data_IF_093184819507
#
_entry.id   IF_093184819507
#
_cell.length_a   1.000
_cell.length_b   1.000
_cell.length_c   1.000
_cell.angle_alpha   90.00
_cell.angle_beta   90.00
_cell.angle_gamma   90.00
#
_symmetry.space_group_name_H-M   'P 1'
#
loop_
_entity.id
_entity.type
_entity.pdbx_description
1 polymer ?
#
# COMPACT_ATOMS: atom_id res chain seq x y z
N UNK A 1 1.49 -21.29 -4.19
CA UNK A 1 0.91 -19.37 -4.67
C UNK A 1 -0.18 -19.03 -3.91
N UNK A 2 0.15 -17.76 -3.31
CA UNK A 2 -1.08 -17.23 -2.26
C UNK A 2 -1.06 -15.22 -2.89
N UNK A 3 -2.15 -14.95 -3.09
CA UNK A 3 -2.69 -13.52 -3.76
C UNK A 3 -3.16 -12.61 -2.34
N UNK A 4 -2.70 -11.62 -1.98
CA UNK A 4 -3.20 -10.89 -1.36
C UNK A 4 -4.14 -9.69 -2.05
N UNK A 5 -4.89 -8.90 -1.88
CA UNK A 5 -5.96 -8.04 -2.35
C UNK A 5 -5.87 -7.26 -1.50
N UNK A 6 -5.35 -5.55 -1.86
CA UNK A 6 -5.34 -4.64 -1.18
C UNK A 6 -5.91 -3.32 -1.57
N UNK A 7 -7.34 -2.87 -1.04
CA UNK A 7 -8.10 -1.77 -1.69
C UNK A 7 -6.94 -0.63 -1.27
N UNK A 8 -6.91 0.42 -1.78
CA UNK A 8 -6.03 1.50 -1.52
C UNK A 8 -7.00 2.47 -0.27
N UNK A 9 -6.14 2.88 0.74
CA UNK A 9 -6.86 3.79 1.54
C UNK A 9 -7.37 4.85 1.41
N UNK A 10 -8.03 6.28 2.44
CA UNK A 10 -8.90 6.82 1.75
C UNK A 10 -8.23 7.47 1.15
N UNK A 11 -8.75 7.76 -0.30
CA UNK A 11 -8.25 9.25 -1.43
C UNK A 11 -8.60 10.25 -0.87
N UNK A 12 -7.29 11.02 -1.70
CA UNK A 12 -7.62 12.48 -1.83
C UNK A 12 -7.22 12.49 -3.41
N UNK A 13 -8.53 12.32 -4.18
CA UNK A 13 -8.75 12.21 -5.45
C UNK A 13 -8.12 13.69 -6.55
N UNK A 14 -8.15 15.18 -5.77
CA UNK A 14 -8.17 16.03 -6.26
C UNK A 14 -6.25 16.30 -6.26
N UNK A 15 -5.41 15.74 -5.56
CA UNK A 15 -4.34 15.40 -5.89
C UNK A 15 -3.19 14.09 -5.83
N UNK A 16 -4.24 13.27 -6.07
CA UNK A 16 -3.59 11.78 -6.62
C UNK A 16 -3.22 11.04 -5.67
N UNK A 17 -3.50 11.62 -4.23
CA UNK A 17 -2.66 10.58 -3.40
C UNK A 17 -3.56 10.36 -2.22
N UNK A 18 -3.20 9.82 -0.63
CA UNK A 18 -3.88 9.76 0.24
C UNK A 18 -3.94 10.97 1.37
N UNK A 19 -5.62 10.76 1.98
CA UNK A 19 -5.88 11.67 3.46
C UNK A 19 -4.63 10.93 3.85
N UNK A 20 -5.01 12.09 5.51
CA UNK A 20 -4.52 11.83 6.52
C UNK A 20 -4.56 10.32 7.41
N UNK A 21 -5.83 10.27 7.18
CA UNK A 21 -6.85 8.64 7.55
C UNK A 21 -6.38 7.88 6.50
N UNK A 22 -6.42 8.16 5.10
CA UNK A 22 -5.73 6.84 4.10
C UNK A 22 -4.37 6.34 4.71
N UNK A 23 -3.74 7.48 4.69
CA UNK A 23 -1.91 7.32 5.21
C UNK A 23 -1.94 6.28 6.43
N UNK A 24 -2.71 6.25 7.60
CA UNK A 24 -3.05 5.96 8.98
C UNK A 24 -3.42 4.59 8.70
N UNK A 25 -4.65 4.14 8.03
CA UNK A 25 -4.57 2.88 6.92
C UNK A 25 -4.13 2.26 6.18
N UNK A 26 -2.94 2.45 5.41
CA UNK A 26 -1.93 1.96 4.15
C UNK A 26 -1.16 1.63 5.73
N UNK A 27 -0.59 2.21 6.90
CA UNK A 27 0.47 1.72 7.72
C UNK A 27 0.11 0.92 8.87
N UNK A 28 -1.44 0.72 8.92
CA UNK A 28 -1.89 -0.09 9.62
C UNK A 28 -1.84 -1.32 8.90
N UNK A 29 -2.20 -1.40 7.79
CA UNK A 29 -2.67 -2.62 6.71
C UNK A 29 -0.70 -3.10 6.31
N UNK A 30 -0.10 -2.03 6.40
CA UNK A 30 1.38 -2.39 6.47
C UNK A 30 1.79 -3.75 7.75
N UNK A 31 1.61 -3.04 8.87
CA UNK A 31 1.65 -3.63 10.00
C UNK A 31 1.24 -4.92 10.33
N UNK A 32 -0.44 -5.15 9.67
CA UNK A 32 -0.95 -6.44 9.48
C UNK A 32 -0.78 -7.28 8.94
N UNK A 33 0.33 -7.03 7.35
CA UNK A 33 1.03 -7.94 6.86
C UNK A 33 2.37 -7.80 7.04
N UNK A 34 2.82 -7.33 8.24
CA UNK A 34 5.07 -7.20 8.30
C UNK A 34 5.38 -8.83 8.37
N UNK A 35 4.26 -9.95 8.94
CA UNK A 35 5.10 -11.38 8.99
C UNK A 35 4.64 -12.02 7.95
N UNK A 36 4.19 -11.63 6.48
CA UNK A 36 3.55 -12.41 5.70
C UNK A 36 4.72 -12.32 5.12
N UNK A 37 4.94 -13.35 4.00
CA UNK A 37 6.33 -13.63 3.01
C UNK A 37 6.32 -13.20 1.45
N UNK A 38 5.87 -12.12 1.99
CA UNK A 38 5.44 -10.83 0.48
C UNK A 38 7.09 -11.07 -0.08
N UNK A 39 7.15 -11.37 -1.53
CA UNK A 39 8.00 -11.16 -2.09
C UNK A 39 7.92 -10.20 -3.52
N UNK A 40 7.03 -9.75 -3.68
CA UNK A 40 6.56 -8.57 -5.08
C UNK A 40 5.39 -7.99 -4.35
N UNK A 41 5.13 -6.50 -4.79
CA UNK A 41 4.09 -5.76 -4.18
C UNK A 41 3.86 -5.10 -6.18
N UNK A 42 2.12 -5.56 -6.06
CA UNK A 42 1.67 -4.52 -7.32
C UNK A 42 1.07 -3.62 -7.14
N UNK A 43 1.05 -2.42 -8.12
CA UNK A 43 0.06 -1.58 -7.48
C UNK A 43 -0.45 -1.37 -9.18
N UNK A 44 -1.73 -0.28 -9.45
CA UNK A 44 -2.01 0.70 -10.18
C UNK A 44 -0.82 2.01 -10.41
N UNK A 45 -1.09 2.38 -11.49
CA UNK A 45 0.07 3.26 -11.44
C UNK A 45 -0.30 5.15 -10.83
N UNK A 46 -1.73 4.57 -10.37
CA UNK A 46 -2.65 5.97 -10.04
C UNK A 46 -1.66 6.31 -8.44
N UNK A 47 -1.43 7.44 -8.04
CA UNK A 47 -0.56 7.91 -6.80
C UNK A 47 -1.04 7.15 -5.66
N UNK A 48 -2.71 7.68 -5.28
CA UNK A 48 -3.49 6.97 -4.31
C UNK A 48 -3.05 5.49 -4.39
N UNK A 49 -2.40 4.56 -4.50
CA UNK A 49 -2.50 2.89 -5.01
C UNK A 49 -0.57 2.94 -4.76
N UNK A 50 -0.46 3.58 -5.39
CA UNK A 50 0.93 3.73 -5.47
C UNK A 50 1.41 3.89 -3.58
N UNK A 51 0.60 5.12 -3.39
CA UNK A 51 1.14 5.35 -1.94
C UNK A 51 0.93 4.24 -0.93
N UNK A 52 -0.56 3.77 -1.36
CA UNK A 52 -1.17 3.30 0.09
C UNK A 52 -0.07 1.82 -0.24
N UNK A 53 0.40 1.49 -1.42
CA UNK A 53 1.43 -0.06 -1.72
C UNK A 53 3.02 0.30 -0.84
N UNK A 54 3.16 1.41 -0.90
CA UNK A 54 4.67 2.18 -0.59
C UNK A 54 4.79 1.26 0.52
N UNK A 55 3.89 2.13 1.94
CA UNK A 55 4.33 1.58 3.32
C UNK A 55 4.10 0.03 3.12
N UNK A 56 3.65 -1.07 2.93
CA UNK A 56 3.67 -2.29 2.77
C UNK A 56 4.75 -2.34 2.06
N UNK A 57 5.82 -2.38 1.06
CA UNK A 57 6.92 -2.05 0.44
C UNK A 57 7.96 -1.91 0.86
N UNK A 58 7.80 -0.39 2.30
CA UNK A 58 8.89 0.00 2.86
C UNK A 58 9.03 -1.04 4.00
N UNK A 59 8.08 -1.00 4.55
CA UNK A 59 7.98 -2.34 5.65
C UNK A 59 8.75 -3.99 5.33
N UNK A 60 8.99 -4.54 4.12
CA UNK A 60 9.52 -5.72 3.71
C UNK A 60 10.83 -5.28 2.64
N UNK A 61 11.06 -4.26 3.14
CA UNK A 61 12.44 -3.71 1.69
C UNK A 61 11.92 -4.11 0.09
N UNK A 62 10.99 -3.69 -0.30
CA UNK A 62 10.80 -3.93 -1.73
C UNK A 62 10.54 -2.87 -2.14
N UNK A 63 10.77 -2.68 -3.60
CA UNK A 63 10.11 -1.77 -4.78
C UNK A 63 8.21 -2.40 -4.77
N UNK A 64 7.53 -1.28 -5.09
CA UNK A 64 6.43 -1.23 -5.81
C UNK A 64 6.56 -1.26 -7.41
N UNK A 65 5.88 -2.41 -7.93
CA UNK A 65 5.72 -2.48 -9.52
C UNK A 65 4.65 -2.20 -9.99
#
# INVERSE_FOLDING_TARGET
MRLIFVRHGEPDYANDCLTANGRHQAACTAERLRDEPIRAIYASPMGRTVETASFTAQMHGLDVQ
#
